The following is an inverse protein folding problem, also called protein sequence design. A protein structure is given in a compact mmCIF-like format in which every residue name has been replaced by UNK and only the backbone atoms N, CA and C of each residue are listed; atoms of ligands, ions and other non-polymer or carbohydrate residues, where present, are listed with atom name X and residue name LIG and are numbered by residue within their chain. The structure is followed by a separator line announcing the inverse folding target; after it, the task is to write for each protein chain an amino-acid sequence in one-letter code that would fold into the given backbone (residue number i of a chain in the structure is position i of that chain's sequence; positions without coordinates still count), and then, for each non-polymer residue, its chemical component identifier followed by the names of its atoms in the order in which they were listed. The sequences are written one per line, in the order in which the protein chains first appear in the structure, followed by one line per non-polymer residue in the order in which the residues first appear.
data_IF_430163137172
#
_entry.id   IF_430163137172
#
_cell.length_a   1.000
_cell.length_b   1.000
_cell.length_c   1.000
_cell.angle_alpha   90.00
_cell.angle_beta   90.00
_cell.angle_gamma   90.00
#
_symmetry.space_group_name_H-M   'P 1'
#
loop_
_entity.id
_entity.type
_entity.pdbx_description
1 polymer ?
#
# COMPACT_ATOMS: atom_id res chain seq x y z
N UNK A 1 -9.45 -15.65 -22.66
CA UNK A 1 -8.32 -14.57 -23.34
C UNK A 1 -8.77 -13.25 -23.18
N UNK A 2 -10.55 -13.22 -23.77
CA UNK A 2 -10.57 -11.53 -24.08
C UNK A 2 -10.75 -10.99 -22.57
N UNK A 3 -11.34 -11.41 -21.49
CA UNK A 3 -10.93 -10.95 -20.01
C UNK A 3 -9.31 -9.90 -20.05
N UNK A 4 -8.30 -11.27 -20.38
CA UNK A 4 -7.12 -10.66 -19.98
C UNK A 4 -6.39 -9.55 -21.11
N UNK A 5 -6.80 -9.78 -22.31
CA UNK A 5 -7.00 -8.73 -23.04
C UNK A 5 -7.23 -6.88 -22.55
N UNK A 6 -8.41 -7.52 -22.09
CA UNK A 6 -9.46 -6.27 -21.70
C UNK A 6 -8.95 -5.63 -20.06
N UNK A 7 -8.33 -6.22 -19.82
CA UNK A 7 -7.52 -5.86 -18.36
C UNK A 7 -5.78 -5.50 -19.12
N UNK A 8 -5.76 -5.96 -19.44
CA UNK A 8 -4.16 -5.55 -19.99
C UNK A 8 -4.46 -3.71 -20.27
N UNK A 9 -5.47 -3.65 -21.63
CA UNK A 9 -5.97 -2.31 -22.22
C UNK A 9 -6.23 -1.66 -20.96
N UNK A 10 -7.58 -1.82 -19.93
CA UNK A 10 -7.31 -1.02 -18.67
C UNK A 10 -6.51 -0.19 -17.86
N UNK A 11 -5.22 -1.82 -17.82
CA UNK A 11 -4.08 -1.21 -17.15
C UNK A 11 -3.48 -0.13 -17.84
N UNK A 12 -3.29 -0.27 -19.17
CA UNK A 12 -2.15 0.89 -19.60
C UNK A 12 -3.18 1.61 -19.71
N UNK A 13 -4.66 2.23 -19.89
CA UNK A 13 -5.04 3.65 -19.62
C UNK A 13 -4.93 4.39 -18.66
N UNK A 14 -4.91 3.17 -17.30
CA UNK A 14 -4.50 3.19 -15.68
C UNK A 14 -3.19 4.11 -15.87
N UNK A 15 -2.10 3.69 -16.43
CA UNK A 15 -0.93 4.09 -16.13
C UNK A 15 -0.18 5.20 -17.38
N UNK A 16 -1.27 5.30 -18.32
CA UNK A 16 -1.37 6.51 -18.97
C UNK A 16 -1.78 7.86 -18.77
N UNK A 17 -2.63 7.46 -17.82
CA UNK A 17 -3.54 8.42 -17.09
C UNK A 17 -2.50 8.69 -15.44
N UNK A 18 -2.00 7.78 -14.70
CA UNK A 18 -0.85 8.09 -14.10
C UNK A 18 0.39 9.13 -14.57
N UNK A 19 0.99 9.13 -15.84
CA UNK A 19 1.53 9.70 -16.68
C UNK A 19 1.51 10.94 -17.05
N UNK A 20 0.14 11.35 -17.16
CA UNK A 20 -0.40 12.58 -17.49
C UNK A 20 -0.88 13.37 -16.24
N UNK A 21 -1.09 12.50 -15.20
CA UNK A 21 -1.24 13.51 -13.63
C UNK A 21 0.34 14.24 -13.17
N UNK A 22 1.08 12.46 -13.73
CA UNK A 22 2.91 12.57 -13.00
C UNK A 22 3.21 14.12 -14.05
N UNK A 23 2.82 14.25 -15.11
CA UNK A 23 3.50 15.24 -15.97
C UNK A 23 3.14 16.99 -15.56
N UNK A 24 1.70 16.34 -15.10
CA UNK A 24 0.55 17.95 -14.56
C UNK A 24 1.26 18.37 -13.27
N UNK A 25 1.41 17.14 -12.50
CA UNK A 25 2.10 17.67 -11.35
C UNK A 25 3.11 18.16 -10.98
N UNK A 26 4.32 17.74 -12.05
CA UNK A 26 5.50 18.55 -12.39
C UNK A 26 5.60 19.73 -13.09
N UNK A 27 4.24 19.53 -13.95
CA UNK A 27 4.56 21.17 -14.52
C UNK A 27 3.97 22.33 -13.72
N UNK A 28 2.23 21.93 -13.43
CA UNK A 28 1.70 22.62 -12.44
C UNK A 28 2.00 23.46 -10.85
N UNK A 29 2.78 22.38 -10.24
CA UNK A 29 3.00 22.77 -9.03
C UNK A 29 4.72 21.74 -8.55
N UNK A 30 5.21 22.10 -7.23
CA UNK A 30 6.47 22.16 -7.40
C UNK A 30 6.26 20.65 -6.08
N UNK A 31 6.39 19.75 -6.75
CA UNK A 31 6.04 18.34 -6.73
C UNK A 31 7.60 17.70 -7.26
N UNK A 32 8.63 17.42 -5.80
CA UNK A 32 9.81 17.19 -5.72
C UNK A 32 9.89 15.98 -5.38
N UNK A 33 10.03 14.67 -6.32
CA UNK A 33 10.46 13.42 -5.65
C UNK A 33 11.62 12.66 -6.09
N UNK A 34 12.36 12.35 -4.93
CA UNK A 34 13.31 11.85 -5.01
C UNK A 34 12.91 10.00 -4.60
N UNK A 35 13.57 9.58 -5.85
CA UNK A 35 13.15 7.95 -5.15
C UNK A 35 14.50 7.19 -5.37
N UNK A 36 14.55 6.48 -4.48
CA UNK A 36 16.09 5.46 -4.77
C UNK A 36 15.38 3.74 -4.63
N UNK A 37 16.36 2.89 -4.79
CA UNK A 37 16.21 1.47 -4.22
C UNK A 37 15.02 0.54 -5.34
N UNK A 38 14.70 1.33 -6.52
CA UNK A 38 13.88 0.86 -8.13
C UNK A 38 14.28 0.08 -8.47
N UNK A 39 15.85 -0.41 -8.92
CA UNK A 39 16.60 -1.37 -9.40
C UNK A 39 16.15 -2.88 -9.21
N UNK A 40 15.95 -3.80 -9.73
CA UNK A 40 15.63 -4.91 -10.25
C UNK A 40 14.18 -5.01 -9.87
N UNK A 41 12.85 -4.29 -10.22
CA UNK A 41 11.91 -4.11 -10.11
C UNK A 41 11.47 -4.48 -11.72
N UNK A 42 10.51 -5.23 -12.41
CA UNK A 42 9.72 -5.88 -12.91
C UNK A 42 8.61 -6.18 -13.64
N UNK A 43 8.03 -5.86 -14.57
CA UNK A 43 6.69 -5.24 -15.08
C UNK A 43 5.68 -6.84 -14.68
N UNK A 44 6.47 -7.43 -15.02
CA UNK A 44 5.92 -9.16 -14.93
C UNK A 44 5.84 -9.45 -13.67
N UNK A 45 6.51 -9.01 -12.64
CA UNK A 45 6.64 -9.86 -11.44
C UNK A 45 4.69 -9.49 -10.70
N UNK A 46 4.96 -10.22 -9.97
CA UNK A 46 3.83 -9.86 -8.34
C UNK A 46 4.47 -9.54 -7.31
N UNK A 47 4.39 -8.39 -6.75
CA UNK A 47 4.41 -7.64 -5.28
C UNK A 47 3.52 -7.02 -4.57
N UNK A 48 3.77 -7.38 -3.38
CA UNK A 48 3.09 -6.81 -2.01
C UNK A 48 3.86 -6.00 -1.90
N UNK A 49 3.36 -4.49 -2.00
CA UNK A 49 4.22 -3.25 -1.60
C UNK A 49 3.54 -2.91 0.13
N UNK A 50 4.35 -3.12 0.66
CA UNK A 50 4.29 -2.13 1.93
C UNK A 50 4.66 -1.12 2.39
N UNK A 51 3.75 -0.31 3.00
CA UNK A 51 4.54 1.53 3.65
C UNK A 51 3.77 1.97 4.34
N UNK A 52 5.06 2.82 5.04
CA UNK A 52 3.69 3.97 6.10
C UNK A 52 3.05 4.58 5.36
N UNK A 53 2.16 5.50 6.25
CA UNK A 53 0.81 6.32 5.37
C UNK A 53 1.04 8.02 6.11
N UNK A 54 1.16 8.94 5.56
CA UNK A 54 1.35 10.11 6.06
C UNK A 54 0.29 11.17 5.61
N UNK A 55 -0.07 10.94 4.27
CA UNK A 55 -1.07 11.80 3.23
C UNK A 55 -1.69 10.98 2.29
N UNK A 56 -2.94 11.60 1.72
CA UNK A 56 -3.31 11.05 0.62
C UNK A 56 -2.52 11.28 -0.54
N UNK A 57 -1.29 12.27 -0.86
CA UNK A 57 -0.80 12.79 -1.57
C UNK A 57 0.47 11.23 -1.76
N UNK A 58 0.48 10.46 -0.61
CA UNK A 58 1.46 9.58 -0.55
C UNK A 58 0.81 8.25 -1.83
N UNK A 59 -0.54 7.96 -2.42
CA UNK A 59 -0.68 7.21 -3.11
C UNK A 59 -0.26 7.61 -4.52
N UNK A 60 -0.66 9.30 -4.89
CA UNK A 60 -0.58 9.85 -6.34
C UNK A 60 1.29 9.66 -6.31
N UNK A 61 2.18 9.73 -5.24
CA UNK A 61 3.42 9.82 -5.07
C UNK A 61 3.97 7.94 -5.98
N UNK A 62 3.02 7.19 -5.12
CA UNK A 62 3.33 5.94 -5.22
C UNK A 62 3.27 5.45 -6.30
N UNK A 63 1.67 5.78 -6.64
CA UNK A 63 1.88 5.38 -8.58
C UNK A 63 2.75 6.45 -9.14
N UNK A 64 3.08 7.44 -9.25
CA UNK A 64 4.44 8.04 -10.34
C UNK A 64 4.98 7.63 -9.84
N UNK A 65 6.11 6.80 -9.00
CA UNK A 65 7.08 6.55 -8.71
C UNK A 65 7.14 4.83 -8.75
N UNK A 66 5.90 4.22 -9.30
CA UNK A 66 6.01 2.72 -9.49
C UNK A 66 5.24 2.46 -10.65
N UNK A 67 5.04 3.86 -11.41
CA UNK A 67 3.99 3.66 -12.38
C UNK A 67 5.24 3.31 -13.86
N UNK A 68 4.82 1.36 -14.69
CA UNK A 68 5.71 1.13 -15.84
C UNK A 68 6.49 0.45 -15.09
N UNK A 69 6.73 0.20 -13.69
CA UNK A 69 8.10 -0.14 -13.02
C UNK A 69 8.00 -0.97 -12.54
N UNK A 70 6.34 -1.85 -12.13
CA UNK A 70 6.18 -3.06 -11.60
C UNK A 70 4.52 -2.65 -12.08
N UNK A 71 3.79 -3.83 -12.36
CA UNK A 71 2.38 -4.27 -12.87
C UNK A 71 1.33 -3.24 -11.76
N UNK A 72 0.80 -2.66 -12.17
CA UNK A 72 -0.20 -1.26 -12.28
C UNK A 72 -0.34 -1.31 -10.80
N UNK A 73 -0.46 -0.63 -9.53
CA UNK A 73 -1.01 -0.67 -8.14
C UNK A 73 -1.74 -0.96 -8.03
N UNK A 74 -2.57 -1.79 -7.23
CA UNK A 74 -3.74 -2.39 -7.04
C UNK A 74 -3.41 -1.28 -5.37
N UNK A 75 -4.86 -1.37 -4.61
CA UNK A 75 -5.08 -0.83 -3.37
C UNK A 75 -6.50 -1.64 -2.28
N UNK A 76 -6.07 -1.75 -1.72
CA UNK A 76 -7.60 -2.59 -0.69
C UNK A 76 -8.60 -0.85 -0.70
N UNK A 77 -9.89 -0.82 -1.35
CA UNK A 77 -10.38 -0.03 -1.22
C UNK A 77 -11.49 0.14 -0.17
N UNK A 78 -12.13 1.20 0.49
CA UNK A 78 -13.04 0.94 0.88
C UNK A 78 -14.49 0.69 0.36
N UNK A 79 -15.21 0.73 0.77
CA UNK A 79 -16.41 -0.40 -0.33
C UNK A 79 -17.41 0.51 -0.69
N UNK A 80 -17.20 1.56 0.50
CA UNK A 80 -18.04 3.45 -0.05
C UNK A 80 -17.66 3.83 -0.83
N UNK A 81 -16.28 3.59 -1.08
CA UNK A 81 -15.84 4.53 -2.58
C UNK A 81 -15.90 3.99 -3.58
N UNK A 82 -17.05 3.00 -4.17
CA UNK A 82 -17.86 2.78 -5.02
C UNK A 82 -18.54 3.81 -5.59
N UNK A 83 -19.18 4.20 -4.94
CA UNK A 83 -20.00 5.78 -5.11
C UNK A 83 -19.19 6.32 -5.75
N UNK A 84 -17.98 6.86 -5.69
CA UNK A 84 -17.21 7.95 -6.07
C UNK A 84 -17.66 7.84 -7.38
N UNK A 85 -17.89 8.95 -8.08
CA UNK A 85 -18.15 9.44 -9.10
C UNK A 85 -16.91 9.24 -10.36
N UNK A 86 -16.77 8.23 -11.46
CA UNK A 86 -15.99 8.16 -12.18
C UNK A 86 -15.17 7.02 -11.73
N UNK A 87 -14.45 7.09 -10.30
CA UNK A 87 -13.23 6.58 -9.96
C UNK A 87 -13.65 5.42 -9.80
N UNK A 88 -14.55 5.49 -8.62
CA UNK A 88 -15.66 4.03 -8.42
C UNK A 88 -15.45 3.05 -9.55
N UNK A 89 -15.83 3.40 -10.70
CA UNK A 89 -16.13 2.12 -11.69
C UNK A 89 -15.39 2.28 -12.53
N UNK A 90 -14.01 2.71 -12.02
CA UNK A 90 -12.67 2.73 -13.04
C UNK A 90 -11.92 1.61 -12.40
N UNK A 91 -12.01 1.64 -10.88
CA UNK A 91 -11.68 0.91 -9.56
C UNK A 91 -12.29 -0.62 -9.71
N UNK A 92 -13.19 -0.37 -9.75
CA UNK A 92 -14.77 -1.66 -10.09
C UNK A 92 -13.95 -2.48 -11.33
N UNK A 93 -13.68 -1.95 -12.09
CA UNK A 93 -13.53 -2.28 -14.03
C UNK A 93 -11.80 -2.89 -13.80
N UNK A 94 -10.75 -2.12 -13.05
CA UNK A 94 -9.34 -2.71 -12.36
C UNK A 94 -9.21 -4.15 -12.11
N UNK A 95 -10.37 -4.12 -11.50
CA UNK A 95 -10.50 -5.52 -10.57
C UNK A 95 -9.96 -5.06 -9.00
N UNK A 96 -10.02 -3.65 -8.56
CA UNK A 96 -9.76 -3.35 -7.46
C UNK A 96 -10.29 -4.06 -5.98
N UNK A 97 -9.47 -4.75 -4.80
CA UNK A 97 -10.43 -5.03 -4.58
C UNK A 97 -11.24 -4.12 -3.41
N UNK A 98 -12.38 -4.42 -3.01
CA UNK A 98 -12.99 -3.27 -2.25
C UNK A 98 -13.73 -4.16 -1.13
N UNK A 99 -13.31 -3.55 0.13
CA UNK A 99 -13.38 -3.88 1.67
C UNK A 99 -14.61 -3.55 2.73
N UNK A 100 -15.35 -4.73 3.06
CA UNK A 100 -15.85 -4.30 4.37
C UNK A 100 -15.11 -3.70 5.11
N UNK A 101 -15.48 -3.01 6.16
CA UNK A 101 -14.82 -2.77 7.03
C UNK A 101 -16.13 -2.76 8.74
N UNK A 102 -16.30 -4.09 9.25
CA UNK A 102 -16.43 -4.43 9.61
C UNK A 102 -16.71 -3.63 11.42
N UNK A 103 -17.40 -2.89 11.97
CA UNK A 103 -17.07 -2.20 13.38
C UNK A 103 -17.05 -3.70 14.67
N UNK A 104 -16.02 -3.33 15.39
CA UNK A 104 -16.21 -4.54 16.54
C UNK A 104 -17.70 -4.66 17.65
N UNK A 105 -18.14 -3.76 17.39
CA UNK A 105 -19.88 -3.56 17.54
C UNK A 105 -21.21 -4.38 17.06
N UNK A 106 -20.84 -3.95 15.61
CA UNK A 106 -21.40 -5.05 14.48
C UNK A 106 -21.11 -6.32 14.21
N UNK A 107 -20.11 -6.76 14.74
CA UNK A 107 -19.41 -8.09 14.77
C UNK A 107 -19.76 -8.97 15.63
N UNK A 108 -20.06 -8.11 16.78
CA UNK A 108 -20.49 -8.80 17.93
C UNK A 108 -22.04 -8.83 17.84
N UNK A 109 -22.68 -8.20 17.54
CA UNK A 109 -24.29 -8.45 16.98
C UNK A 109 -24.10 -9.25 15.98
N UNK A 110 -23.37 -9.49 15.13
CA UNK A 110 -23.58 -10.20 13.74
C UNK A 110 -22.46 -11.41 13.77
N UNK A 111 -22.22 -12.01 14.61
CA UNK A 111 -20.86 -13.38 14.23
C UNK A 111 -20.97 -14.01 13.40
N UNK A 112 -21.89 -14.28 12.32
CA UNK A 112 -21.87 -14.88 10.91
C UNK A 112 -21.40 -14.05 10.20
N UNK A 113 -21.04 -12.64 10.55
CA UNK A 113 -19.92 -11.68 9.26
C UNK A 113 -18.68 -11.82 9.53
N UNK A 114 -17.99 -12.02 10.72
CA UNK A 114 -16.79 -12.35 11.13
C UNK A 114 -16.48 -13.41 9.79
N UNK A 115 -15.11 -12.97 9.72
CA UNK A 115 -14.38 -13.52 8.01
C UNK A 115 -14.93 -13.08 6.76
N UNK A 116 -16.27 -12.33 6.69
CA UNK A 116 -16.55 -12.54 5.45
C UNK A 116 -15.87 -11.44 4.68
N UNK A 117 -15.15 -10.44 5.45
CA UNK A 117 -13.86 -9.38 4.78
C UNK A 117 -13.06 -10.50 4.46
N UNK A 118 -12.18 -11.15 4.37
CA UNK A 118 -11.05 -12.39 4.39
C UNK A 118 -11.40 -12.60 3.22
N UNK A 119 -12.68 -13.80 3.49
CA UNK A 119 -13.70 -13.91 2.21
C UNK A 119 -13.43 -13.38 0.94
N UNK A 120 -13.38 -11.97 0.96
CA UNK A 120 -14.26 -11.11 0.01
C UNK A 120 -12.05 -11.01 -0.85
N UNK A 121 -11.67 -10.93 0.34
CA UNK A 121 -10.35 -10.37 -0.12
C UNK A 121 -9.36 -11.82 -0.88
N UNK A 122 -9.92 -13.00 -0.07
CA UNK A 122 -9.70 -13.65 -0.83
C UNK A 122 -10.32 -14.11 -2.58
N UNK A 123 -11.32 -13.99 -2.44
CA UNK A 123 -11.98 -13.94 -3.51
C UNK A 123 -11.51 -13.04 -5.01
N UNK A 124 -10.85 -11.49 -4.05
CA UNK A 124 -10.50 -10.57 -4.96
C UNK A 124 -8.91 -10.73 -5.72
N UNK A 125 -8.08 -11.43 -4.68
CA UNK A 125 -6.78 -11.70 -4.57
C UNK A 125 -6.74 -13.14 -5.79
N UNK A 126 -7.86 -14.28 -5.65
CA UNK A 126 -7.91 -15.01 -6.80
C UNK A 126 -7.81 -14.59 -8.17
N UNK A 127 -8.50 -13.52 -8.28
CA UNK A 127 -8.19 -13.24 -9.97
C UNK A 127 -7.21 -12.43 -10.30
N UNK A 128 -6.01 -12.41 -9.16
CA UNK A 128 -4.37 -11.94 -9.59
C UNK A 128 -3.83 -12.72 -10.24
N UNK A 129 -4.25 -14.26 -9.90
CA UNK A 129 -3.24 -15.13 -10.42
C UNK A 129 -3.05 -15.42 -11.82
N UNK A 130 -3.98 -14.87 -12.80
CA UNK A 130 -3.92 -14.97 -14.46
C UNK A 130 -3.23 -13.40 -14.72
N UNK A 131 -3.22 -12.48 -13.87
CA UNK A 131 -2.29 -11.56 -14.75
C UNK A 131 -1.16 -10.33 -13.37
N UNK A 132 0.31 -9.97 -13.92
CA UNK A 132 0.71 -10.07 -13.11
C UNK A 132 0.16 -8.63 -12.03
N UNK A 133 0.59 -8.18 -10.86
CA UNK A 133 -0.15 -7.40 -10.02
C UNK A 133 0.68 -6.88 -8.81
N UNK A 134 0.73 -5.71 -8.57
CA UNK A 134 1.37 -5.23 -7.45
C UNK A 134 0.06 -5.18 -6.57
N UNK A 135 0.05 -5.24 -5.09
CA UNK A 135 -0.72 -5.31 -4.14
C UNK A 135 -0.20 -3.86 -2.91
N UNK A 136 -0.84 -2.66 -3.05
CA UNK A 136 0.05 -1.91 -2.33
C UNK A 136 -1.11 -2.32 -0.79
N UNK A 137 -0.63 -1.75 0.26
CA UNK A 137 -0.66 -1.91 1.70
C UNK A 137 -0.34 -1.18 2.66
N UNK A 138 -1.06 -0.30 3.11
CA UNK A 138 -0.41 0.60 3.87
C UNK A 138 -0.88 0.25 5.71
N UNK A 139 0.19 -0.28 5.81
CA UNK A 139 0.09 -1.28 7.23
C UNK A 139 -0.40 -0.57 8.42
N UNK A 140 -0.13 0.70 8.45
CA UNK A 140 -0.33 1.04 10.33
C UNK A 140 -1.92 1.11 9.96
N UNK A 141 -2.52 1.21 8.74
CA UNK A 141 -3.99 0.54 8.80
C UNK A 141 -4.91 2.97 8.45
N UNK A 142 -4.27 3.41 8.70
CA UNK A 142 -4.49 4.90 8.84
C UNK A 142 -3.35 5.77 8.49
N UNK A 143 -3.57 6.83 7.98
CA UNK A 143 -2.50 8.61 7.75
C UNK A 143 -1.75 8.91 9.56
N UNK A 144 -0.77 8.25 9.55
CA UNK A 144 0.11 9.53 10.44
C UNK A 144 -0.30 10.47 10.99
N UNK A 145 -0.26 10.61 12.34
CA UNK A 145 -0.53 12.01 12.78
C UNK A 145 0.37 11.96 14.60
N UNK A 146 0.77 12.93 14.75
CA UNK A 146 1.31 12.98 16.39
C UNK A 146 0.53 12.73 17.41
N UNK A 147 -0.90 12.96 17.14
CA UNK A 147 -2.18 12.74 18.10
C UNK A 147 -2.43 11.42 18.20
N UNK A 148 -2.31 10.65 17.15
CA UNK A 148 -2.85 8.75 17.15
C UNK A 148 -1.11 8.46 17.26
N UNK A 149 -0.45 8.87 17.29
CA UNK A 149 0.73 8.11 17.74
C UNK A 149 1.71 8.10 19.40
N UNK A 150 0.59 9.57 20.24
CA UNK A 150 0.80 8.99 21.56
C UNK A 150 -0.26 8.24 21.73
N UNK A 151 -1.78 8.24 21.02
CA UNK A 151 -2.78 7.89 21.59
C UNK A 151 -2.90 6.52 21.88
N UNK A 152 -2.00 5.80 20.54
CA UNK A 152 -1.91 4.56 20.60
C UNK A 152 -0.57 4.21 20.97
N UNK A 153 0.54 4.69 21.58
CA UNK A 153 1.91 4.55 21.78
C UNK A 153 2.79 3.93 21.80
N UNK A 154 2.34 4.22 19.82
CA UNK A 154 3.77 3.48 19.36
C UNK A 154 4.87 4.03 19.38
N UNK A 155 5.84 2.55 19.57
CA UNK A 155 6.94 2.68 20.20
C UNK A 155 7.85 3.76 19.09
N UNK A 156 7.70 4.14 17.72
CA UNK A 156 8.35 4.38 16.67
C UNK A 156 7.96 5.70 17.25
N UNK A 157 9.05 6.96 16.91
CA UNK A 157 8.95 8.24 16.46
C UNK A 157 8.26 8.52 15.65
N UNK A 158 8.64 8.43 14.60
CA UNK A 158 8.00 8.57 12.81
C UNK A 158 6.84 8.18 12.49
N UNK A 159 6.52 7.50 13.32
CA UNK A 159 5.14 5.87 12.76
C UNK A 159 4.49 5.57 13.42
N UNK A 160 2.89 4.77 13.43
CA UNK A 160 2.35 4.31 13.78
C UNK A 160 2.86 2.81 14.02
N UNK A 161 2.40 2.44 15.01
CA UNK A 161 2.12 0.58 15.36
C UNK A 161 1.68 -0.17 14.04
N UNK A 162 2.66 -0.88 13.35
CA UNK A 162 2.13 -1.32 11.93
C UNK A 162 0.98 -2.61 12.52
N UNK A 163 -0.33 -2.78 11.55
CA UNK A 163 -1.22 -3.91 11.85
C UNK A 163 -1.02 -4.77 10.72
N UNK A 164 -0.59 -6.02 11.33
CA UNK A 164 -0.89 -7.37 10.52
C UNK A 164 -1.63 -8.13 9.77
N UNK A 165 -2.81 -7.73 10.67
CA UNK A 165 -3.97 -8.30 10.08
C UNK A 165 -4.22 -8.51 8.33
N UNK A 166 -4.34 -7.02 7.92
CA UNK A 166 -4.30 -7.08 6.56
C UNK A 166 -3.21 -7.81 5.66
N UNK A 167 -1.53 -7.75 6.20
CA UNK A 167 -0.88 -8.08 5.51
C UNK A 167 -0.99 -9.85 5.45
N UNK A 168 -1.11 -10.24 6.39
CA UNK A 168 -1.39 -11.39 7.17
C UNK A 168 -2.44 -12.30 5.87
N UNK A 169 -3.23 -11.53 5.41
CA UNK A 169 -4.34 -12.10 5.01
C UNK A 169 -3.96 -12.00 3.01
N UNK A 170 -3.54 -11.04 2.85
CA UNK A 170 -2.57 -10.94 1.21
C UNK A 170 -1.56 -12.10 1.13
N UNK A 171 -0.82 -12.12 2.36
CA UNK A 171 0.03 -13.98 2.02
C UNK A 171 -0.84 -14.84 2.08
N UNK A 172 -1.46 -15.36 3.02
CA UNK A 172 -1.75 -16.17 3.09
C UNK A 172 -3.10 -16.77 1.60
N UNK A 173 -3.37 -15.39 0.70
CA UNK A 173 -4.14 -15.06 -0.31
C UNK A 173 -3.31 -15.46 -1.51
N UNK A 174 -1.94 -14.73 -1.72
CA UNK A 174 -1.02 -14.76 -2.51
C UNK A 174 0.11 -15.21 -2.57
N UNK A 175 0.62 -15.64 -1.62
CA UNK A 175 1.43 -15.40 -0.89
C UNK A 175 2.88 -16.52 -2.12
N UNK A 176 2.27 -17.17 -2.75
CA UNK A 176 3.01 -17.88 -3.75
C UNK A 176 2.96 -17.62 -4.94
N UNK A 177 2.27 -16.56 -5.34
CA UNK A 177 2.10 -15.84 -6.91
C UNK A 177 3.07 -14.91 -6.24
N UNK A 178 3.46 -14.39 -5.13
CA UNK A 178 4.29 -12.91 -4.96
C UNK A 178 6.02 -13.31 -5.07
N UNK A 179 6.09 -12.40 -6.37
CA UNK A 179 8.01 -12.57 -6.44
C UNK A 179 8.64 -12.00 -5.55
N UNK A 180 8.29 -10.95 -4.78
CA UNK A 180 9.36 -9.82 -3.62
C UNK A 180 8.00 -9.43 -2.86
N UNK A 181 8.50 -8.63 -1.93
CA UNK A 181 7.88 -7.97 -0.81
C UNK A 181 8.56 -6.63 -1.16
N UNK A 182 7.72 -5.56 -1.47
CA UNK A 182 8.74 -4.37 -1.95
C UNK A 182 8.20 -3.21 -0.53
N UNK A 183 9.20 -3.00 0.13
CA UNK A 183 9.29 -1.88 1.25
C UNK A 183 9.46 -0.82 1.16
N UNK A 184 8.72 0.22 1.03
CA UNK A 184 8.51 1.38 0.71
C UNK A 184 8.32 2.35 1.95
N UNK A 185 9.18 3.18 2.26
CA UNK A 185 9.30 4.28 2.96
C UNK A 185 9.38 5.98 2.92
N UNK A 186 7.90 6.17 2.65
CA UNK A 186 7.70 7.68 2.31
C UNK A 186 8.46 8.52 3.40
N UNK A 187 8.90 9.26 2.63
CA UNK A 187 9.98 10.68 4.02
C UNK A 187 9.50 12.05 3.35
N UNK A 188 8.76 12.35 4.11
CA UNK A 188 8.70 14.63 3.60
C UNK A 188 9.17 14.91 4.67
N UNK A 189 10.16 15.55 4.26
CA UNK A 189 11.64 15.83 5.37
C UNK A 189 10.82 17.43 5.87
N UNK A 190 10.14 18.31 5.51
CA UNK A 190 9.33 19.56 5.18
C UNK A 190 8.08 18.84 5.82
N UNK A 191 7.80 17.66 6.27
CA UNK A 191 6.17 17.52 6.88
C UNK A 191 5.39 17.30 5.77
N UNK A 192 4.49 15.87 6.06
CA UNK A 192 3.67 15.53 4.68
C UNK A 192 2.46 17.28 4.36
N UNK A 193 2.43 17.41 3.21
CA UNK A 193 1.38 18.03 2.62
C UNK A 193 0.28 17.32 2.56
N UNK A 194 -1.41 18.19 3.06
CA UNK A 194 -2.92 18.06 2.16
C UNK A 194 -1.91 17.40 0.96
N UNK A 195 -3.70 16.61 0.37
CA UNK A 195 -3.55 16.42 -1.74
C UNK A 195 -4.27 18.11 -1.81
N UNK A 196 -5.18 18.84 -0.71
CA UNK A 196 -5.50 19.98 -1.46
C UNK A 196 -4.68 21.30 -1.62
N UNK A 197 -3.47 21.20 -0.16
CA UNK A 197 -2.62 22.24 -0.63
C UNK A 197 -1.93 22.02 -1.53
N UNK A 198 -1.67 20.45 -1.81
CA UNK A 198 -0.93 20.37 -3.13
C UNK A 198 -1.47 20.94 -4.32
N UNK A 199 -3.18 20.34 -4.35
CA UNK A 199 -3.80 20.70 -5.69
C UNK A 199 -3.90 22.47 -5.39
N UNK A 200 -3.58 23.50 -4.74
CA UNK A 200 -3.35 24.75 -4.71
C UNK A 200 -2.02 25.29 -4.76
N UNK A 201 -1.12 24.52 -5.13
CA UNK A 201 -0.02 24.50 -5.93
C UNK A 201 1.30 24.92 -4.18
N UNK A 202 0.79 24.23 -3.35
CA UNK A 202 1.67 24.11 -2.03
C UNK A 202 2.95 23.55 -2.53
N UNK A 203 4.37 23.50 -1.82
CA UNK A 203 5.33 22.65 -2.17
C UNK A 203 5.37 21.32 -1.69
N UNK A 204 5.68 20.36 -2.63
CA UNK A 204 6.12 19.08 -1.98
C UNK A 204 7.33 18.35 -2.29
N UNK A 205 8.20 18.22 -1.33
CA UNK A 205 9.32 17.63 -1.14
C UNK A 205 9.11 15.89 -0.83
N UNK A 206 9.14 15.10 -1.37
CA UNK A 206 9.34 13.60 -1.13
C UNK A 206 10.21 12.47 -1.78
N UNK A 207 10.73 12.06 -0.65
CA UNK A 207 11.87 11.29 -1.04
C UNK A 207 11.34 9.90 -0.25
N UNK A 208 11.24 9.09 -1.15
CA UNK A 208 10.70 7.60 -1.58
C UNK A 208 12.18 6.28 -1.27
N UNK A 209 12.30 5.79 -0.29
CA UNK A 209 13.08 4.74 -0.50
C UNK A 209 12.39 3.38 -0.25
N UNK A 210 12.68 2.78 -1.05
CA UNK A 210 12.23 1.56 -1.86
C UNK A 210 13.67 0.30 -1.27
N UNK A 211 12.89 -0.88 -1.29
CA UNK A 211 14.17 -2.06 -0.31
C UNK A 211 12.85 -3.27 -1.17
N UNK A 212 13.44 -3.80 -2.08
CA UNK A 212 12.93 -5.11 -2.28
C UNK A 212 13.62 -6.02 -1.01
N UNK A 213 12.08 -6.62 -0.57
CA UNK A 213 12.97 -8.18 0.06
C UNK A 213 12.47 -9.14 -0.38
N UNK A 214 13.00 -10.40 -0.34
CA UNK A 214 13.16 -11.74 -0.67
C UNK A 214 11.67 -12.47 0.06
N UNK A 215 11.04 -13.17 -0.66
CA UNK A 215 9.56 -13.53 0.21
C UNK A 215 10.27 -14.92 0.93
N UNK A 216 10.41 -14.97 1.83
CA UNK A 216 10.69 -15.81 2.71
C UNK A 216 9.32 -16.98 3.14
N UNK A 217 10.15 -18.51 3.04
CA UNK A 217 8.87 -19.56 2.72
C UNK A 217 7.99 -19.28 3.81
N UNK A 218 8.26 -19.48 5.34
CA UNK A 218 7.84 -19.37 6.47
C UNK A 218 6.51 -17.99 6.17
N UNK A 219 6.49 -16.88 5.72
CA UNK A 219 5.65 -15.88 5.66
C UNK A 219 4.70 -16.54 4.71
N UNK A 220 4.82 -17.49 3.51
CA UNK A 220 3.51 -17.80 3.06
C UNK A 220 3.20 -19.55 3.41
N UNK A 221 3.63 -20.00 3.91
CA UNK A 221 3.52 -21.49 4.89
C UNK A 221 2.21 -21.12 5.79
N UNK A 222 2.47 -19.89 6.71
CA UNK A 222 1.98 -19.62 7.85
C UNK A 222 0.79 -19.08 7.84
N UNK A 223 -0.10 -19.29 9.22
CA UNK A 223 -1.29 -19.65 9.00
C UNK A 223 -1.41 -18.44 10.05
N UNK A 224 -1.75 -17.05 9.87
CA UNK A 224 -2.24 -16.03 10.92
C UNK A 224 -3.65 -16.07 12.08
N UNK A 225 -4.28 -16.83 11.57
CA UNK A 225 -5.73 -17.00 12.57
C UNK A 225 -5.52 -18.50 13.65
N UNK A 226 -4.85 -19.20 13.34
CA UNK A 226 -4.78 -20.34 14.16
C UNK A 226 -3.20 -20.64 14.90
N UNK A 227 -2.21 -19.72 13.73
CA UNK A 227 -0.46 -20.24 14.50
C UNK A 227 -0.45 -18.96 15.62
N UNK A 228 -0.49 -18.80 16.68
CA UNK A 228 0.46 -18.09 17.76
C UNK A 228 1.78 -17.66 17.66
N UNK A 229 2.53 -19.06 16.81
CA UNK A 229 3.98 -18.77 16.88
C UNK A 229 4.09 -18.06 15.65
N UNK A 230 3.41 -18.24 14.79
CA UNK A 230 3.65 -17.80 13.46
C UNK A 230 3.33 -16.19 13.52
N UNK A 231 1.80 -15.71 14.48
CA UNK A 231 1.67 -14.84 14.94
C UNK A 231 2.87 -13.42 15.34
N UNK A 232 3.85 -14.17 16.21
CA UNK A 232 4.79 -13.93 17.08
C UNK A 232 5.98 -13.48 15.97
N UNK A 233 6.37 -14.44 15.36
CA UNK A 233 7.00 -14.24 14.66
C UNK A 233 7.11 -13.34 13.38
N UNK A 234 5.60 -13.25 12.51
CA UNK A 234 5.27 -11.88 11.68
C UNK A 234 5.26 -10.73 12.45
N UNK A 235 4.96 -10.52 14.06
CA UNK A 235 4.59 -9.41 14.64
C UNK A 235 6.18 -9.08 14.72
N UNK A 236 7.29 -10.12 15.33
CA UNK A 236 8.39 -9.56 15.50
C UNK A 236 9.26 -9.25 14.13
N UNK A 237 9.35 -9.79 12.92
CA UNK A 237 9.66 -9.52 11.39
C UNK A 237 9.01 -7.78 11.26
N UNK A 238 8.15 -7.42 11.37
CA UNK A 238 7.27 -6.46 11.22
C UNK A 238 7.98 -5.52 11.59
N UNK A 239 8.15 -5.63 13.36
CA UNK A 239 8.70 -4.59 13.27
C UNK A 239 9.80 -4.35 13.72
N UNK A 240 10.61 -4.85 13.02
CA UNK A 240 12.18 -4.65 12.46
C UNK A 240 12.10 -4.10 11.19
N UNK A 241 11.18 -4.05 10.88
CA UNK A 241 10.95 -3.19 9.08
C UNK A 241 10.64 -2.00 9.50
N UNK A 242 9.45 -2.00 11.05
CA UNK A 242 9.35 -0.77 11.28
C UNK A 242 10.26 -0.10 11.60
N UNK A 243 11.40 -0.84 12.71
CA UNK A 243 12.64 0.23 13.10
C UNK A 243 13.47 0.76 12.34
N UNK A 244 13.25 0.02 11.22
CA UNK A 244 14.41 0.51 10.35
C UNK A 244 14.13 1.75 9.65
N UNK A 245 12.21 1.90 9.27
CA UNK A 245 11.92 2.55 9.00
C UNK A 245 11.86 3.99 9.40
N UNK A 246 11.89 3.78 10.66
CA UNK A 246 11.66 4.66 11.94
C UNK A 246 13.27 5.56 12.03
N UNK A 247 14.33 4.72 11.41
CA UNK A 247 15.61 5.50 11.88
C UNK A 247 15.98 6.08 10.39
N UNK A 248 15.64 5.05 9.34
CA UNK A 248 15.42 6.01 7.95
C UNK A 248 15.26 7.56 8.03
N UNK A 249 13.82 7.39 8.32
CA UNK A 249 13.42 8.82 7.99
C UNK A 249 13.45 9.45 9.20
N UNK A 250 14.27 9.57 10.05
CA UNK A 250 14.99 10.11 11.12
C UNK A 250 16.61 10.81 10.52
N UNK A 251 17.41 9.70 9.99
CA UNK A 251 18.49 10.16 9.36
C UNK A 251 18.36 11.11 8.64
N UNK A 252 16.90 10.63 7.38
CA UNK A 252 16.63 11.45 6.25
C UNK A 252 16.38 12.97 6.56
N UNK A 253 15.75 13.22 7.97
CA UNK A 253 15.32 14.68 8.68
C UNK A 253 16.19 15.38 8.63
N UNK A 254 17.75 14.55 9.57
CA UNK A 254 18.74 15.51 9.64
C UNK A 254 19.27 15.60 8.52
N UNK A 255 19.56 15.42 7.54
CA UNK A 255 20.52 15.54 6.28
C UNK A 255 19.68 16.63 5.37
N UNK A 256 18.20 16.08 5.24
CA UNK A 256 17.49 17.26 4.25
C UNK A 256 16.57 18.25 5.07
N UNK A 257 16.65 18.31 6.19
CA UNK A 257 15.60 18.99 6.71
C UNK A 257 16.35 20.75 8.10
#
# INVERSE_FOLDING_TARGET
ALRRAITRVLMAVGENWVSLNTLLMRFAASVDIESRGLENLQREGWYLIISNHQTWVDIVVLQAVFNRRVPFLKFFIKQELIWFPLLGIAWWAMDMPFMKRFSPSYLAKNPHMKGKDLETTRRACAKFNDTPTSVLNFIEGTRFSEMKRVDRKSPYKNLLQPRAGGFAVALSSMGELFTNIVDVTMIYPAGATSFWDMCCGADVRVIVDVRARKLEKWLVEGNYESDREFRKQLHGWLSEVWTRKDLIIAETRETHG
#
